data_IF_556895535408
#
_entry.id   IF_556895535408
#
_cell.length_a   1.000
_cell.length_b   1.000
_cell.length_c   1.000
_cell.angle_alpha   90.00
_cell.angle_beta   90.00
_cell.angle_gamma   90.00
#
_symmetry.space_group_name_H-M   'P 1'
#
loop_
_entity.id
_entity.type
_entity.pdbx_description
1 polymer ?
#
# COMPACT_ATOMS: atom_id res chain seq x y z
N UNK A 1 -17.37 3.41 -7.51
CA UNK A 1 -16.45 3.19 -6.50
C UNK A 1 -15.79 4.61 -6.33
N UNK A 2 -15.42 5.19 -4.98
CA UNK A 2 -14.98 6.66 -5.10
C UNK A 2 -14.50 6.50 -3.49
N UNK A 3 -13.39 7.27 -3.36
CA UNK A 3 -12.66 7.81 -2.23
C UNK A 3 -13.64 8.49 -1.69
N UNK A 4 -13.83 8.74 0.08
CA UNK A 4 -14.01 10.00 0.52
C UNK A 4 -13.51 11.37 0.06
N UNK A 5 -14.72 12.37 -0.26
CA UNK A 5 -14.05 13.94 -0.78
C UNK A 5 -13.37 14.14 0.81
N UNK A 6 -12.79 15.02 0.38
CA UNK A 6 -12.16 15.76 1.88
C UNK A 6 -13.10 16.93 1.68
N UNK A 7 -13.19 16.75 3.11
CA UNK A 7 -14.40 18.02 4.18
C UNK A 7 -13.07 19.28 4.09
N UNK A 8 -13.84 20.60 4.20
CA UNK A 8 -13.41 21.78 5.11
C UNK A 8 -12.60 21.51 6.06
N UNK A 9 -11.39 21.90 6.53
CA UNK A 9 -10.43 21.50 7.66
C UNK A 9 -9.99 19.89 7.70
N UNK A 10 -10.22 19.05 6.60
CA UNK A 10 -10.08 18.03 6.57
C UNK A 10 -8.70 17.59 7.68
N UNK A 11 -8.60 17.12 8.64
CA UNK A 11 -7.27 16.59 9.24
C UNK A 11 -6.72 15.48 8.06
N UNK A 12 -5.35 15.36 7.66
CA UNK A 12 -4.76 14.06 7.12
C UNK A 12 -3.45 13.50 8.05
N UNK A 13 -3.02 12.43 7.28
CA UNK A 13 -1.36 12.11 7.45
C UNK A 13 -0.49 12.63 6.81
N UNK A 14 0.69 13.27 8.04
CA UNK A 14 2.12 13.22 7.35
C UNK A 14 2.57 11.57 7.05
N UNK A 15 3.01 11.31 5.69
CA UNK A 15 3.47 10.07 5.84
C UNK A 15 4.97 10.20 5.18
N UNK A 16 6.21 9.88 6.16
CA UNK A 16 7.35 9.42 5.58
C UNK A 16 7.86 7.99 5.43
N UNK A 17 8.97 8.05 4.42
CA UNK A 17 9.29 6.51 4.20
C UNK A 17 10.84 7.29 4.75
N UNK A 18 11.39 5.49 5.34
CA UNK A 18 12.53 5.48 6.38
C UNK A 18 13.18 4.30 5.15
N UNK A 19 14.26 4.80 4.82
CA UNK A 19 14.89 3.56 4.86
C UNK A 19 15.89 3.04 5.53
N UNK A 20 15.07 1.72 5.42
CA UNK A 20 15.24 0.35 6.23
C UNK A 20 15.99 -0.72 6.05
N UNK A 21 17.11 -0.55 4.65
CA UNK A 21 17.93 -1.42 3.85
C UNK A 21 17.67 -1.51 2.86
N UNK A 22 18.44 -2.53 2.23
CA UNK A 22 17.92 -3.10 0.62
C UNK A 22 17.36 -4.87 1.26
N UNK A 23 16.28 -5.25 0.08
CA UNK A 23 16.41 -6.76 0.27
C UNK A 23 16.08 -7.70 -1.55
N UNK A 24 17.14 -8.61 -1.44
CA UNK A 24 17.07 -9.42 -2.64
C UNK A 24 15.89 -9.76 -2.78
N UNK A 25 15.20 -10.24 -3.68
CA UNK A 25 14.06 -10.77 -4.50
C UNK A 25 14.16 -11.80 -5.73
N UNK A 26 14.21 -13.18 -5.48
CA UNK A 26 14.39 -13.87 -7.17
C UNK A 26 12.91 -13.66 -7.09
N UNK A 27 12.77 -13.01 -8.45
CA UNK A 27 11.24 -12.68 -9.30
C UNK A 27 10.49 -13.61 -9.64
N UNK A 28 11.27 -14.83 -10.04
CA UNK A 28 10.42 -16.48 -9.74
C UNK A 28 9.98 -16.91 -8.40
N UNK A 29 10.15 -16.35 -7.80
CA UNK A 29 9.22 -16.64 -6.49
C UNK A 29 7.85 -15.66 -6.44
N UNK A 30 7.68 -14.99 -7.67
CA UNK A 30 6.75 -13.93 -7.16
C UNK A 30 6.07 -13.34 -8.29
N UNK A 31 6.49 -13.62 -9.38
CA UNK A 31 5.93 -13.76 -10.63
C UNK A 31 5.78 -14.47 -11.87
N UNK A 32 4.99 -14.44 -12.73
CA UNK A 32 5.12 -15.69 -13.64
C UNK A 32 4.16 -14.87 -14.88
N UNK A 33 5.21 -14.60 -16.09
CA UNK A 33 6.34 -14.95 -16.61
C UNK A 33 7.33 -14.35 -15.74
N UNK A 34 8.40 -14.97 -15.03
CA UNK A 34 9.67 -14.19 -14.85
C UNK A 34 11.17 -14.57 -15.92
N UNK A 35 12.28 -14.33 -15.43
CA UNK A 35 13.12 -13.97 -16.33
C UNK A 35 14.14 -14.93 -15.26
N UNK A 36 14.50 -16.43 -15.64
CA UNK A 36 14.87 -17.31 -15.00
C UNK A 36 16.36 -17.12 -14.30
N UNK A 37 16.62 -16.83 -13.03
CA UNK A 37 17.54 -16.47 -12.05
C UNK A 37 17.57 -15.12 -11.55
N UNK A 38 16.82 -14.08 -12.23
CA UNK A 38 16.57 -12.84 -12.10
C UNK A 38 16.38 -12.64 -10.48
N UNK A 39 17.28 -11.88 -10.37
CA UNK A 39 17.01 -11.54 -8.98
C UNK A 39 16.71 -9.28 -8.70
N UNK A 40 15.98 -9.28 -8.23
CA UNK A 40 15.83 -7.83 -8.17
C UNK A 40 15.63 -7.22 -6.84
N UNK A 41 17.11 -6.52 -6.48
CA UNK A 41 16.34 -5.27 -5.58
C UNK A 41 16.20 -4.18 -5.18
N UNK A 42 15.18 -4.47 -3.94
CA UNK A 42 14.60 -3.53 -3.49
C UNK A 42 15.02 -2.92 -2.22
N UNK A 43 14.22 -1.11 -1.73
CA UNK A 43 14.53 -0.79 -0.28
C UNK A 43 13.33 -1.55 0.47
N UNK A 44 14.13 -2.04 1.34
CA UNK A 44 13.11 -2.26 2.89
C UNK A 44 12.55 -1.00 3.42
N UNK A 45 11.49 -0.63 3.69
CA UNK A 45 10.91 0.58 3.58
C UNK A 45 10.35 0.65 5.34
N UNK A 46 10.73 1.55 5.55
CA UNK A 46 9.72 1.79 7.25
C UNK A 46 8.88 2.66 7.24
N UNK A 47 8.00 2.97 7.48
CA UNK A 47 6.98 4.36 7.42
C UNK A 47 6.62 4.94 9.13
N UNK A 48 7.04 6.23 8.82
CA UNK A 48 6.32 6.95 9.91
C UNK A 48 5.17 7.63 9.79
N UNK A 49 3.73 7.25 10.20
CA UNK A 49 2.49 8.25 9.84
C UNK A 49 2.25 9.44 11.20
N UNK A 50 2.05 10.47 10.70
CA UNK A 50 2.07 11.22 11.57
C UNK A 50 0.33 12.28 11.73
N UNK A 51 -0.33 12.19 12.29
CA UNK A 51 -1.62 13.01 12.35
C UNK A 51 -1.14 14.38 12.18
N UNK A 52 -1.80 14.81 11.37
CA UNK A 52 -1.94 16.71 10.69
C UNK A 52 -2.36 17.70 12.44
N UNK A 53 -3.17 17.00 13.40
CA UNK A 53 -4.08 17.64 14.44
C UNK A 53 -3.53 16.94 16.19
N UNK A 54 -3.52 16.26 15.51
CA UNK A 54 -3.12 14.81 17.20
C UNK A 54 -2.33 14.31 17.07
N UNK A 55 -1.89 14.81 18.12
CA UNK A 55 -0.04 14.85 18.96
C UNK A 55 -0.40 13.75 19.76
N UNK A 56 -1.17 13.36 20.48
CA UNK A 56 -0.92 12.29 21.75
C UNK A 56 -1.28 10.91 20.80
N UNK A 57 -0.20 10.04 21.46
CA UNK A 57 -0.45 8.72 21.04
C UNK A 57 -0.95 7.52 22.20
N UNK A 58 -2.11 7.09 21.78
CA UNK A 58 -2.64 6.41 22.66
C UNK A 58 -3.20 4.97 22.44
N UNK A 59 -2.63 4.20 22.70
CA UNK A 59 -2.24 2.48 22.50
C UNK A 59 -4.09 2.43 23.00
N UNK A 60 -4.10 1.31 21.85
CA UNK A 60 -5.49 0.35 21.62
C UNK A 60 -5.45 -0.73 21.05
N UNK A 61 -6.05 -1.93 21.64
CA UNK A 61 -6.48 -2.78 21.44
C UNK A 61 -7.50 -3.39 20.07
N UNK A 62 -7.59 -3.19 19.11
CA UNK A 62 -8.72 -3.55 18.29
C UNK A 62 -8.86 -5.09 17.88
N UNK A 63 -10.08 -5.36 18.43
CA UNK A 63 -10.48 -6.79 18.03
C UNK A 63 -11.02 -6.94 16.54
N UNK A 64 -10.33 -7.67 15.46
CA UNK A 64 -11.10 -7.41 13.86
C UNK A 64 -12.12 -8.51 13.80
N UNK A 65 -12.73 -9.03 14.93
CA UNK A 65 -13.87 -9.92 14.72
C UNK A 65 -15.35 -8.53 15.26
N UNK A 66 -14.89 -7.62 15.75
CA UNK A 66 -15.81 -6.32 16.56
C UNK A 66 -15.79 -5.67 16.07
N UNK A 67 -15.23 -4.85 15.13
CA UNK A 67 -15.26 -3.74 14.21
C UNK A 67 -16.41 -3.43 13.20
N UNK A 68 -16.66 -2.11 13.01
CA UNK A 68 -17.72 -1.79 11.93
C UNK A 68 -16.57 -1.77 10.59
N UNK A 69 -16.55 -2.79 10.25
CA UNK A 69 -15.75 -2.93 8.84
C UNK A 69 -16.65 -2.55 7.43
N UNK A 70 -16.32 -1.13 6.51
CA UNK A 70 -16.91 -0.36 5.40
C UNK A 70 -16.14 -0.90 4.42
N UNK A 71 -16.85 -0.80 3.47
CA UNK A 71 -16.45 -0.21 1.81
C UNK A 71 -15.95 1.33 1.89
N UNK A 72 -14.52 1.20 1.29
CA UNK A 72 -13.74 2.66 1.02
C UNK A 72 -13.22 2.02 -0.65
N UNK A 73 -13.78 3.09 -1.31
CA UNK A 73 -13.03 3.10 -2.97
C UNK A 73 -13.09 1.58 -3.29
N UNK A 74 -12.45 0.72 -3.59
CA UNK A 74 -12.13 -0.72 -4.53
C UNK A 74 -12.43 -1.64 -3.15
N UNK A 75 -12.19 -1.21 -1.92
CA UNK A 75 -11.96 -2.33 -0.96
C UNK A 75 -13.31 -2.47 0.06
N UNK A 76 -13.63 -3.63 -0.24
CA UNK A 76 -15.08 -4.23 0.41
C UNK A 76 -14.80 -3.76 2.12
N UNK A 77 -13.55 -4.24 2.95
CA UNK A 77 -13.47 -3.88 4.16
C UNK A 77 -12.23 -2.98 4.79
N UNK A 78 -12.67 -1.53 5.07
CA UNK A 78 -12.01 -1.03 5.91
C UNK A 78 -12.83 -0.15 6.98
N UNK A 79 -11.72 -0.15 7.86
CA UNK A 79 -12.28 0.74 9.24
C UNK A 79 -11.21 2.10 9.41
N UNK A 80 -12.51 3.52 9.24
CA UNK A 80 -11.45 4.13 9.34
C UNK A 80 -11.21 4.54 11.16
N UNK A 81 -9.65 4.00 11.33
CA UNK A 81 -9.00 3.80 12.43
C UNK A 81 -8.97 4.98 13.52
N UNK A 82 -8.99 6.42 12.84
CA UNK A 82 -8.96 7.80 13.95
C UNK A 82 -10.41 8.29 13.21
N UNK A 83 -11.34 7.78 12.75
CA UNK A 83 -12.75 8.52 12.94
C UNK A 83 -12.83 9.55 12.74
N UNK A 84 -11.94 10.04 11.55
CA UNK A 84 -11.85 12.02 10.86
C UNK A 84 -11.66 11.53 9.62
N UNK A 85 -11.65 10.24 8.74
CA UNK A 85 -11.34 10.04 7.59
C UNK A 85 -10.13 10.12 6.89
N UNK A 86 -8.75 10.41 8.07
CA UNK A 86 -7.62 10.67 7.51
C UNK A 86 -6.91 9.34 7.51
N UNK A 87 -7.25 8.15 8.38
CA UNK A 87 -6.43 6.80 7.90
C UNK A 87 -7.10 5.80 8.06
N UNK A 88 -7.17 4.74 7.06
CA UNK A 88 -7.78 3.73 7.28
C UNK A 88 -7.23 2.39 7.06
N UNK A 89 -7.37 1.50 7.94
CA UNK A 89 -6.83 0.33 7.98
C UNK A 89 -7.63 -0.59 7.34
N UNK A 90 -6.68 -1.30 6.41
CA UNK A 90 -7.44 -2.07 5.19
C UNK A 90 -6.80 -3.41 5.02
N UNK A 91 -8.37 -4.52 5.12
CA UNK A 91 -8.18 -6.15 5.11
C UNK A 91 -7.69 -6.06 3.95
N UNK A 92 -6.33 -6.98 3.94
CA UNK A 92 -5.64 -7.36 3.08
C UNK A 92 -5.48 -9.11 2.32
N UNK A 93 -6.51 -9.37 2.23
CA UNK A 93 -6.18 -11.45 2.74
C UNK A 93 -5.97 -11.65 1.33
N UNK A 94 -4.76 -12.81 1.35
CA UNK A 94 -4.77 -13.80 0.49
C UNK A 94 -2.78 -14.01 1.14
N UNK A 95 -2.07 -12.86 0.67
CA UNK A 95 -0.55 -13.24 0.91
C UNK A 95 -0.56 -14.07 2.57
N UNK A 96 -0.90 -13.29 3.94
CA UNK A 96 -0.84 -14.26 5.19
C UNK A 96 -2.27 -13.87 5.86
N UNK A 97 -2.66 -14.47 6.85
CA UNK A 97 -3.80 -14.57 7.72
C UNK A 97 -3.38 -13.29 8.40
N UNK A 98 -4.21 -12.42 8.83
CA UNK A 98 -3.87 -10.86 9.40
C UNK A 98 -3.40 -9.88 8.72
N UNK A 99 -2.90 -10.20 7.38
CA UNK A 99 -2.22 -9.37 6.79
C UNK A 99 -3.33 -7.91 6.35
N UNK A 100 -3.18 -6.56 6.04
CA UNK A 100 -3.20 -5.60 6.36
C UNK A 100 -2.62 -4.40 5.47
N UNK A 101 -3.36 -3.11 4.99
CA UNK A 101 -3.19 -2.30 4.39
C UNK A 101 -3.52 -1.50 4.89
N UNK A 102 -2.70 -0.10 4.65
CA UNK A 102 -3.24 1.22 5.42
C UNK A 102 -3.32 2.23 3.70
N UNK A 103 -4.72 3.12 4.00
CA UNK A 103 -5.32 3.91 3.20
C UNK A 103 -5.30 5.04 4.16
N UNK A 104 -4.24 6.27 4.07
CA UNK A 104 -4.01 7.27 4.18
C UNK A 104 -4.17 8.56 3.48
N UNK A 105 -4.59 9.29 3.91
CA UNK A 105 -4.93 10.96 3.42
C UNK A 105 -3.91 11.84 3.58
N UNK A 106 -3.09 12.12 2.69
CA UNK A 106 -2.00 13.15 2.71
C UNK A 106 -2.28 14.44 2.29
N UNK A 107 -3.56 14.84 2.27
CA UNK A 107 -3.84 16.61 1.95
C UNK A 107 -5.04 17.20 2.57
N UNK A 108 -5.15 18.18 2.75
CA UNK A 108 -6.57 18.93 2.87
C UNK A 108 -6.93 18.46 1.76
N UNK A 109 -6.70 18.77 0.42
CA UNK A 109 -7.71 18.75 -0.92
C UNK A 109 -7.76 17.69 -1.46
N UNK A 110 -7.39 16.39 -0.25
CA UNK A 110 -8.33 14.92 -1.19
C UNK A 110 -7.08 13.59 -1.48
N UNK A 111 -5.83 14.05 -1.71
CA UNK A 111 -4.53 13.54 -1.90
C UNK A 111 -4.28 12.13 -1.12
N UNK A 112 -4.21 11.17 -1.29
CA UNK A 112 -4.43 9.90 -0.60
C UNK A 112 -2.93 9.32 -0.99
N UNK A 113 -2.24 8.20 -0.19
CA UNK A 113 -1.11 7.09 -0.12
C UNK A 113 -1.83 5.73 0.11
N UNK A 114 -1.16 4.29 -0.92
CA UNK A 114 -1.79 3.38 0.15
C UNK A 114 -1.18 2.68 0.29
N UNK A 115 -0.45 1.89 1.29
CA UNK A 115 0.83 1.49 2.03
C UNK A 115 0.39 -0.50 1.84
N UNK A 116 1.00 -0.98 0.57
CA UNK A 116 -0.05 -2.32 0.10
C UNK A 116 0.69 -3.02 0.98
N UNK A 117 1.89 -3.08 1.92
CA UNK A 117 3.01 -4.14 2.36
C UNK A 117 3.46 -5.54 1.62
N UNK A 118 2.60 -6.75 1.94
CA UNK A 118 2.95 -7.75 1.05
C UNK A 118 1.91 -8.10 0.35
N UNK A 119 0.78 -7.03 -0.07
CA UNK A 119 -0.14 -7.63 -1.56
C UNK A 119 0.55 -7.86 -2.88
N UNK A 120 1.94 -6.80 -2.86
CA UNK A 120 2.29 -7.05 -4.04
C UNK A 120 4.07 -6.71 -4.32
N UNK A 121 4.72 -7.97 -4.94
CA UNK A 121 6.25 -8.32 -4.48
C UNK A 121 6.60 -7.69 -6.43
N UNK A 122 5.86 -7.11 -7.01
CA UNK A 122 6.62 -7.20 -8.12
C UNK A 122 5.69 -5.86 -8.79
N UNK A 123 5.79 -4.54 -9.24
CA UNK A 123 5.25 -3.62 -10.12
C UNK A 123 4.55 -4.23 -11.15
N UNK A 124 4.56 -5.83 -11.97
CA UNK A 124 3.85 -5.91 -13.02
C UNK A 124 2.47 -6.39 -12.53
N UNK A 125 2.57 -7.42 -11.43
CA UNK A 125 1.51 -7.39 -10.78
C UNK A 125 0.21 -6.34 -10.48
N UNK A 126 0.57 -5.00 -10.16
CA UNK A 126 -0.16 -4.29 -10.09
C UNK A 126 -0.57 -4.03 -11.83
N UNK A 127 0.34 -3.53 -12.94
CA UNK A 127 0.05 -3.45 -14.01
C UNK A 127 -0.84 -4.22 -14.87
N UNK A 128 -0.41 -6.05 -14.64
CA UNK A 128 -1.30 -6.83 -14.86
C UNK A 128 -0.68 -7.90 -16.00
N UNK A 129 0.91 -6.89 -16.04
CA UNK A 129 1.76 -7.55 -16.99
C UNK A 129 2.27 -8.67 -16.53
N UNK A 130 1.90 -9.26 -14.99
CA UNK A 130 2.39 -10.59 -14.73
C UNK A 130 1.14 -11.05 -13.79
N UNK A 131 1.32 -12.22 -13.59
CA UNK A 131 0.51 -13.20 -12.46
C UNK A 131 1.44 -13.68 -11.09
N UNK A 132 1.07 -13.92 -10.25
CA UNK A 132 1.49 -14.72 -9.28
C UNK A 132 2.02 -16.11 -9.38
N UNK A 133 3.39 -16.34 -9.12
CA UNK A 133 3.69 -17.49 -9.43
C UNK A 133 2.92 -18.79 -8.53
N UNK A 134 3.31 -19.63 -9.63
CA UNK A 134 2.37 -20.82 -8.64
C UNK A 134 4.21 -21.80 -9.05
N UNK A 135 4.58 -22.36 -7.73
CA UNK A 135 5.80 -23.47 -8.31
C UNK A 135 6.86 -22.31 -8.48
N UNK A 136 8.29 -22.42 -7.49
CA UNK A 136 9.38 -22.26 -7.80
C UNK A 136 10.57 -23.16 -6.97
N UNK A 137 11.71 -23.02 -7.04
CA UNK A 137 12.68 -23.83 -6.94
C UNK A 137 12.65 -24.22 -5.57
N UNK A 138 12.12 -25.72 -5.46
CA UNK A 138 12.35 -26.09 -3.60
C UNK A 138 10.64 -26.35 -3.18
N UNK A 139 9.96 -25.31 -3.68
CA UNK A 139 8.69 -26.05 -3.91
C UNK A 139 8.32 -25.78 -5.23
N UNK A 140 7.32 -26.62 -5.52
CA UNK A 140 6.88 -26.77 -7.01
C UNK A 140 5.53 -26.54 -7.21
N UNK A 141 4.71 -26.66 -6.62
CA UNK A 141 3.11 -26.04 -6.62
C UNK A 141 2.99 -25.24 -5.52
N UNK A 142 3.32 -24.87 -4.93
CA UNK A 142 3.38 -23.70 -3.93
C UNK A 142 3.92 -22.27 -4.43
N UNK A 143 2.85 -21.23 -3.56
CA UNK A 143 2.81 -19.75 -3.90
C UNK A 143 3.58 -19.27 -2.72
N UNK A 144 4.13 -18.32 -2.52
CA UNK A 144 4.35 -17.23 -1.62
C UNK A 144 3.41 -16.88 -0.81
N UNK A 145 2.09 -16.97 -1.61
CA UNK A 145 0.32 -16.24 -0.42
C UNK A 145 -0.24 -17.74 0.09
N UNK A 146 -0.61 -17.39 1.52
CA UNK A 146 -1.45 -18.58 1.80
C UNK A 146 -2.59 -19.15 1.55
N UNK A 147 -3.02 -18.01 0.36
CA UNK A 147 -4.75 -17.96 -0.37
C UNK A 147 -4.09 -17.36 -1.96
N UNK A 148 -4.14 -17.94 -2.98
CA UNK A 148 -3.83 -17.42 -4.05
C UNK A 148 -4.62 -16.47 -4.62
N UNK A 149 -5.79 -17.11 -4.35
CA UNK A 149 -7.45 -16.51 -5.25
C UNK A 149 -7.92 -14.98 -4.48
N UNK A 150 -7.77 -15.08 -3.00
CA UNK A 150 -7.72 -13.87 -2.23
C UNK A 150 -6.77 -13.06 -2.18
N UNK A 151 -5.59 -13.20 -2.61
CA UNK A 151 -3.95 -12.50 -3.19
C UNK A 151 -4.27 -11.91 -4.43
N UNK A 152 -5.22 -12.77 -5.52
CA UNK A 152 -5.50 -12.02 -6.85
C UNK A 152 -6.25 -11.09 -6.58
N UNK A 153 -7.52 -11.44 -5.88
CA UNK A 153 -8.31 -10.41 -5.91
C UNK A 153 -8.17 -9.15 -5.50
N UNK A 154 -7.35 -9.41 -3.83
CA UNK A 154 -7.03 -7.75 -3.51
C UNK A 154 -6.15 -7.29 -4.60
N UNK A 155 -4.96 -7.73 -5.38
CA UNK A 155 -4.20 -6.94 -6.00
C UNK A 155 -5.20 -6.63 -7.18
N UNK A 156 -6.36 -7.32 -7.56
CA UNK A 156 -7.09 -6.54 -8.44
C UNK A 156 -7.74 -5.28 -7.85
N UNK A 157 -8.40 -5.56 -6.37
CA UNK A 157 -8.48 -4.20 -6.04
C UNK A 157 -7.59 -2.76 -5.93
N UNK A 158 -6.50 -3.01 -5.59
CA UNK A 158 -5.09 -2.03 -5.75
C UNK A 158 -5.33 -1.60 -6.75
N UNK A 159 -5.52 -2.24 -7.79
CA UNK A 159 -5.49 -1.94 -9.54
C UNK A 159 -6.81 -0.71 -9.44
N UNK A 160 -7.78 -1.42 -9.35
CA UNK A 160 -9.23 -0.25 -9.24
C UNK A 160 -8.66 0.90 -8.34
N UNK A 161 -7.85 0.80 -7.80
CA UNK A 161 -7.43 1.87 -6.61
C UNK A 161 -6.82 2.68 -7.60
N UNK A 162 -5.45 2.37 -8.38
CA UNK A 162 -4.45 3.13 -8.79
C UNK A 162 -5.47 3.89 -10.45
N UNK A 163 -6.70 3.43 -10.44
CA UNK A 163 -7.08 4.40 -12.16
C UNK A 163 -8.10 5.24 -11.56
N UNK A 164 -8.25 5.20 -9.97
CA UNK A 164 -9.31 6.57 -9.87
C UNK A 164 -8.31 7.82 -9.61
N UNK A 165 -8.86 9.06 -10.27
CA UNK A 165 -8.31 10.51 -10.55
C UNK A 165 -7.81 10.95 -9.83
N UNK A 166 -8.42 10.98 -8.21
CA UNK A 166 -8.60 11.35 -7.40
C UNK A 166 -7.40 10.77 -6.09
N UNK A 167 -6.47 9.51 -6.41
CA UNK A 167 -5.58 9.12 -5.85
C UNK A 167 -4.64 8.98 -6.46
N UNK A 168 -3.99 10.34 -5.99
CA UNK A 168 -2.34 11.12 -6.42
C UNK A 168 -1.83 10.17 -5.84
N UNK A 169 -1.29 9.05 -6.16
CA UNK A 169 -0.30 8.05 -5.58
C UNK A 169 1.02 8.64 -5.42
N UNK A 170 1.89 8.00 -4.19
CA UNK A 170 2.99 7.99 -4.14
C UNK A 170 3.21 6.74 -3.82
N UNK A 171 3.34 5.59 -4.96
CA UNK A 171 3.66 3.53 -4.16
C UNK A 171 4.71 3.50 -3.58
N UNK A 172 4.69 2.77 -2.36
CA UNK A 172 5.54 2.19 -2.09
C UNK A 172 4.78 0.42 -1.72
N UNK A 173 5.14 0.28 -3.17
CA UNK A 173 5.80 -0.77 -2.88
C UNK A 173 7.02 -1.47 -3.18
N UNK A 174 7.28 -2.33 -2.44
CA UNK A 174 8.99 -2.86 -2.06
C UNK A 174 9.79 -2.58 -4.16
N UNK A 175 8.85 -2.71 -5.24
CA UNK A 175 9.59 -2.39 -6.49
C UNK A 175 9.37 -1.31 -7.43
N UNK A 176 8.72 -0.23 -6.78
CA UNK A 176 8.60 0.60 -7.67
C UNK A 176 9.54 1.60 -6.94
N UNK A 177 11.18 1.23 -7.80
CA UNK A 177 12.07 2.20 -7.25
C UNK A 177 11.76 3.86 -7.35
N UNK A 178 11.95 4.34 -6.10
CA UNK A 178 11.35 5.82 -6.14
C UNK A 178 11.67 6.73 -6.91
N UNK A 179 11.10 6.99 -8.40
CA UNK A 179 11.52 7.68 -9.12
C UNK A 179 11.62 9.36 -8.50
N UNK A 180 12.47 9.69 -8.44
CA UNK A 180 12.95 11.26 -7.43
C UNK A 180 11.80 12.29 -8.03
N UNK A 181 10.91 12.55 -7.01
CA UNK A 181 10.16 13.46 -7.11
C UNK A 181 11.22 14.73 -6.64
N UNK A 182 11.14 15.34 -7.57
CA UNK A 182 12.14 16.79 -7.63
C UNK A 182 11.55 17.41 -6.08
N UNK A 183 11.99 17.81 -5.64
CA UNK A 183 11.22 18.43 -3.97
C UNK A 183 11.33 20.02 -4.89
N UNK A 184 10.07 20.58 -4.39
CA UNK A 184 9.79 22.12 -5.13
C UNK A 184 11.29 22.67 -4.62
N UNK A 185 11.78 23.33 -5.47
CA UNK A 185 12.67 24.18 -5.45
C UNK A 185 12.15 25.62 -4.95
N UNK A 186 12.27 25.89 -3.48
CA UNK A 186 12.06 27.29 -2.95
C UNK A 186 12.64 27.86 -3.68
N UNK A 187 12.78 28.58 -4.77
CA UNK A 187 13.19 29.97 -4.99
C UNK A 187 12.62 30.90 -4.15
N UNK A 188 13.83 31.04 -2.93
CA UNK A 188 13.89 32.28 -2.32
C UNK A 188 13.44 33.76 -2.97
N UNK A 189 12.96 34.05 -2.26
CA UNK A 189 12.79 35.92 -2.50
C UNK A 189 14.31 36.41 -2.70
N UNK A 190 14.88 37.44 -3.18
CA UNK A 190 15.78 38.10 -3.31
C UNK A 190 15.48 39.18 -3.55
N UNK A 191 15.06 40.56 -2.44
CA UNK A 191 15.26 41.87 -2.71
C UNK A 191 14.97 42.87 -4.42
#
# INVERSE_FOLDING_TARGET
>A
MFLPNPAPNQPYCNVSALEAGLIDLLDEMFITPAITGKVSTAPSLAFLIRHSERKDLNFSYLSTTHVDWKPVGPFPRALDYLEDGSLYIVDAPGHLPGHINVLARTSSDGGWIFLAGDSAHHWSLITGEAQIAIGHPGHLNETADANKELAEEHIRRIRELWKLPEFRSYWVTIFRGMKNTKAPTHSGQGR
#
